data_IF_866884510970
#
_entry.id   IF_866884510970
#
_cell.length_a   1.000
_cell.length_b   1.000
_cell.length_c   1.000
_cell.angle_alpha   90.00
_cell.angle_beta   90.00
_cell.angle_gamma   90.00
#
_symmetry.space_group_name_H-M   'P 1'
#
loop_
_entity.id
_entity.type
_entity.pdbx_description
1 polymer ?
#
# COMPACT_ATOMS: atom_id res chain seq x y z
N UNK A 1 16.26 -1.64 1.39
CA UNK A 1 15.40 -0.19 1.77
C UNK A 1 14.55 -1.14 2.20
N UNK A 2 13.58 -0.75 3.29
CA UNK A 2 12.96 -1.37 4.61
C UNK A 2 11.24 -0.56 3.52
N UNK A 3 10.64 -1.08 3.51
CA UNK A 3 9.29 -0.63 3.12
C UNK A 3 7.93 -1.75 3.33
N UNK A 4 6.73 -1.35 4.05
CA UNK A 4 5.37 -1.78 4.37
C UNK A 4 4.75 -1.24 3.38
N UNK A 5 3.96 -2.38 2.42
CA UNK A 5 3.11 -2.06 1.26
C UNK A 5 1.95 -2.69 1.57
N UNK A 6 1.27 -1.87 1.83
CA UNK A 6 -0.53 -2.59 2.08
C UNK A 6 -1.07 -2.10 0.77
N UNK A 7 -1.78 -3.76 0.69
CA UNK A 7 -2.61 -4.04 -0.75
C UNK A 7 -2.94 -5.30 -0.42
N UNK A 8 -3.16 -6.16 -1.71
CA UNK A 8 -3.66 -7.50 -1.75
C UNK A 8 -3.58 -7.93 -3.13
N UNK A 9 -2.91 -9.17 -3.18
CA UNK A 9 -2.89 -10.39 -4.14
C UNK A 9 -3.73 -9.77 -5.66
N UNK A 10 -4.81 -9.74 -4.79
CA UNK A 10 -5.90 -9.84 -5.81
C UNK A 10 -5.85 -8.04 -6.35
N UNK A 11 -5.05 -7.37 -6.21
CA UNK A 11 -5.02 -5.91 -7.01
C UNK A 11 -3.68 -6.27 -8.02
N UNK A 12 -3.86 -5.53 -9.16
CA UNK A 12 -2.99 -6.19 -10.59
C UNK A 12 -2.06 -4.65 -9.80
N UNK A 13 -2.00 -3.78 -9.86
CA UNK A 13 -0.96 -2.94 -9.29
C UNK A 13 -0.17 -3.23 -7.96
N UNK A 14 -0.72 -3.97 -6.94
CA UNK A 14 0.13 -4.34 -5.72
C UNK A 14 0.67 -5.25 -6.31
N UNK A 15 0.19 -6.70 -7.42
CA UNK A 15 1.36 -7.33 -7.59
C UNK A 15 2.84 -7.27 -8.59
N UNK A 16 2.38 -5.98 -9.43
CA UNK A 16 3.13 -5.40 -10.10
C UNK A 16 3.91 -4.68 -9.26
N UNK A 17 3.92 -3.75 -8.37
CA UNK A 17 4.88 -2.93 -7.32
C UNK A 17 5.41 -3.80 -6.13
N UNK A 18 5.18 -5.02 -6.21
CA UNK A 18 5.92 -6.40 -5.27
C UNK A 18 7.05 -6.60 -5.76
N UNK A 19 6.30 -6.48 -7.60
CA UNK A 19 8.16 -6.94 -8.31
C UNK A 19 8.93 -6.12 -8.68
N UNK A 20 8.02 -5.21 -9.11
CA UNK A 20 9.03 -4.06 -9.23
C UNK A 20 10.07 -3.92 -7.90
N UNK A 21 9.67 -3.64 -6.74
CA UNK A 21 10.38 -3.81 -5.35
C UNK A 21 11.16 -4.55 -5.00
N UNK A 22 11.03 -5.86 -5.05
CA UNK A 22 11.57 -7.44 -5.12
C UNK A 22 12.65 -7.66 -6.47
N UNK A 23 12.54 -7.17 -7.62
CA UNK A 23 13.83 -6.69 -8.28
C UNK A 23 14.31 -5.40 -8.10
N UNK A 24 14.41 -4.61 -6.99
CA UNK A 24 15.31 -3.45 -7.25
C UNK A 24 15.67 -4.43 -5.92
N UNK A 25 15.45 -5.10 -5.08
CA UNK A 25 16.36 -5.29 -3.86
C UNK A 25 15.85 -4.56 -2.55
N UNK A 26 14.10 -4.36 -2.47
CA UNK A 26 13.76 -3.87 -1.14
C UNK A 26 13.20 -5.50 -0.31
N UNK A 27 13.63 -4.99 0.54
CA UNK A 27 12.91 -5.77 1.78
C UNK A 27 11.85 -5.02 2.07
N UNK A 28 10.59 -5.98 2.01
CA UNK A 28 9.04 -5.82 1.97
C UNK A 28 8.50 -6.37 3.18
N UNK A 29 7.72 -5.42 4.21
CA UNK A 29 6.59 -6.32 4.86
C UNK A 29 5.31 -6.15 4.06
N UNK A 30 4.97 -7.10 3.56
CA UNK A 30 3.38 -6.74 2.79
C UNK A 30 2.34 -6.99 4.27
N UNK A 31 1.34 -6.44 3.85
CA UNK A 31 0.24 -6.26 4.50
C UNK A 31 -1.02 -6.28 3.51
N UNK A 32 -1.58 -7.60 3.71
CA UNK A 32 -2.48 -8.23 2.61
C UNK A 32 -3.64 -7.89 3.48
N UNK A 33 -4.29 -6.75 2.86
CA UNK A 33 -5.59 -6.14 3.61
C UNK A 33 -7.01 -7.39 3.01
N UNK A 34 -6.61 -8.35 2.37
CA UNK A 34 -7.58 -9.25 2.14
C UNK A 34 -7.98 -10.62 2.75
N UNK A 35 -6.76 -10.44 3.31
CA UNK A 35 -6.08 -11.90 4.34
C UNK A 35 -7.20 -12.96 5.78
N UNK A 36 -7.66 -11.34 6.34
CA UNK A 36 -8.50 -11.34 7.31
C UNK A 36 -9.56 -10.23 7.47
N UNK A 37 -10.28 -10.65 8.31
CA UNK A 37 -11.08 -9.01 8.71
C UNK A 37 -10.15 -7.98 9.93
N UNK A 38 -8.93 -7.95 10.59
CA UNK A 38 -8.51 -7.55 11.24
C UNK A 38 -7.64 -6.50 10.07
N UNK A 39 -6.89 -7.45 9.40
CA UNK A 39 -6.44 -6.41 8.26
C UNK A 39 -6.76 -5.80 7.29
N UNK A 40 -8.31 -6.07 7.32
CA UNK A 40 -9.16 -5.08 6.26
C UNK A 40 -9.44 -3.74 7.09
N UNK A 41 -9.44 -4.03 8.44
CA UNK A 41 -9.82 -2.85 9.56
C UNK A 41 -8.90 -1.93 9.51
N UNK A 42 -7.58 -2.67 9.81
CA UNK A 42 -6.59 -1.52 9.76
C UNK A 42 -6.21 -1.00 8.88
N UNK A 43 -6.73 -1.37 7.70
CA UNK A 43 -6.46 -0.82 6.27
C UNK A 43 -7.54 0.59 6.00
N UNK A 44 -8.72 -0.12 6.71
CA UNK A 44 -9.95 1.49 6.59
C UNK A 44 -9.53 2.03 7.57
N UNK A 45 -9.03 1.80 8.77
CA UNK A 45 -8.50 3.28 9.94
C UNK A 45 -7.90 4.24 8.96
N UNK A 46 -6.45 3.42 8.17
CA UNK A 46 -5.66 4.15 7.70
C UNK A 46 -6.53 5.88 6.26
N UNK A 47 -7.52 4.34 5.90
CA UNK A 47 -7.53 4.96 4.80
C UNK A 47 -8.85 6.03 5.07
N UNK A 48 -9.76 5.79 6.26
CA UNK A 48 -10.95 7.05 6.56
C UNK A 48 -9.91 8.00 7.01
N UNK A 49 -8.89 8.02 7.74
CA UNK A 49 -8.36 9.11 8.87
C UNK A 49 -7.19 9.93 8.10
N UNK A 50 -6.57 9.37 6.91
CA UNK A 50 -5.39 10.05 6.20
C UNK A 50 -6.03 10.88 5.18
N UNK A 51 -5.21 12.03 5.10
CA UNK A 51 -5.95 13.19 3.83
C UNK A 51 -4.90 12.28 2.70
N UNK A 52 -4.23 11.39 2.66
CA UNK A 52 -3.64 11.00 1.36
C UNK A 52 -4.54 9.74 0.63
N UNK A 53 -6.20 9.70 1.22
CA UNK A 53 -7.61 9.43 0.17
C UNK A 53 -8.16 10.20 0.14
N UNK A 54 -8.43 11.42 0.48
CA UNK A 54 -9.09 12.26 0.23
C UNK A 54 -9.98 12.55 -1.39
N UNK A 55 -9.21 12.16 -2.19
CA UNK A 55 -9.37 12.08 -3.73
C UNK A 55 -10.34 9.86 -4.05
N UNK A 56 -9.09 9.86 -2.92
CA UNK A 56 -10.04 7.84 -3.18
C UNK A 56 -11.70 8.15 -2.53
N UNK A 57 -11.43 8.86 -1.59
CA UNK A 57 -12.83 8.46 -0.97
C UNK A 57 -13.92 8.87 -1.82
N UNK A 58 -15.27 8.31 -1.71
CA UNK A 58 -16.19 9.04 -2.51
C UNK A 58 -16.36 7.93 -4.15
N UNK A 59 -15.29 7.47 -4.44
CA UNK A 59 -14.99 6.44 -5.72
C UNK A 59 -14.92 5.23 -5.13
N UNK A 60 -15.05 4.64 -6.83
CA UNK A 60 -15.14 2.72 -6.49
C UNK A 60 -13.71 1.93 -6.26
N UNK A 61 -12.68 3.12 -6.03
CA UNK A 61 -10.91 3.27 -5.43
C UNK A 61 -10.94 2.42 -4.26
N UNK A 62 -9.80 1.54 -3.82
CA UNK A 62 -9.56 0.93 -2.80
C UNK A 62 -8.30 1.64 -1.95
N UNK A 63 -7.86 2.33 -3.12
CA UNK A 63 -6.35 3.22 -3.10
C UNK A 63 -5.16 2.23 -2.85
N UNK A 64 -5.22 1.09 -3.15
CA UNK A 64 -3.87 0.33 -2.67
C UNK A 64 -3.08 -0.38 -4.46
N UNK A 65 -1.64 -0.28 -4.36
CA UNK A 65 -0.73 -0.35 -2.88
C UNK A 65 -0.85 0.85 -2.13
N UNK A 66 -0.57 0.92 -1.20
CA UNK A 66 0.15 1.93 -0.37
C UNK A 66 1.09 1.71 0.51
N UNK A 67 2.05 2.74 0.14
CA UNK A 67 3.92 2.38 0.21
C UNK A 67 3.95 3.20 1.51
N UNK A 68 4.33 2.69 2.78
CA UNK A 68 4.99 3.13 4.05
C UNK A 68 6.29 3.28 3.84
N UNK A 69 6.97 4.21 4.16
CA UNK A 69 8.65 4.46 4.43
C UNK A 69 9.11 4.08 5.52
N UNK A 70 10.23 3.91 5.98
CA UNK A 70 10.62 3.56 7.26
C UNK A 70 10.54 4.92 8.42
N UNK A 71 10.38 6.07 7.72
CA UNK A 71 10.20 7.22 8.55
C UNK A 71 8.39 7.76 8.76
N UNK A 72 7.96 6.40 8.36
CA UNK A 72 6.25 6.57 8.53
C UNK A 72 5.92 7.33 7.56
N UNK A 73 6.24 7.91 6.18
CA UNK A 73 5.38 8.83 5.23
C UNK A 73 4.76 7.95 4.35
N UNK A 74 3.40 8.37 3.65
CA UNK A 74 2.87 7.16 3.33
C UNK A 74 2.76 7.82 1.71
N UNK A 75 2.50 6.99 0.83
CA UNK A 75 2.35 7.40 -0.82
C UNK A 75 1.71 6.58 -1.49
N UNK A 76 0.89 6.94 -2.21
CA UNK A 76 0.41 5.85 -3.40
C UNK A 76 0.81 6.05 -4.66
N UNK A 77 1.74 6.29 -4.49
CA UNK A 77 2.36 6.11 -6.13
C UNK A 77 4.02 5.31 -6.25
N UNK A 78 4.35 4.76 -6.58
CA UNK A 78 5.23 3.26 -6.68
C UNK A 78 6.86 4.03 -6.96
N UNK A 79 6.23 5.00 -8.13
CA UNK A 79 7.85 6.09 -8.46
C UNK A 79 8.62 6.51 -7.31
N UNK A 80 7.49 6.93 -5.92
CA UNK A 80 7.96 8.06 -5.14
C UNK A 80 8.84 6.92 -3.88
N UNK A 81 8.91 5.35 -4.27
CA UNK A 81 9.69 4.32 -3.98
C UNK A 81 10.54 3.95 -4.30
N UNK A 82 10.74 3.78 -5.45
CA UNK A 82 11.81 3.00 -6.37
C UNK A 82 12.98 4.29 -7.09
N UNK A 83 13.79 4.72 -6.37
CA UNK A 83 14.72 5.34 -6.65
C UNK A 83 16.24 4.54 -6.88
#
# INVERSE_FOLDING_TARGET
>A
MKLTVIGSHLCPDTLYALNQLSGAGAEIDFKDILSCHGALQDYLQIRESSPLYEEVRGTWRLGIPCFVKEDGTMTLELKDVLK
#
